data_IF_440478118553
#
_entry.id   IF_440478118553
#
_cell.length_a   1.000
_cell.length_b   1.000
_cell.length_c   1.000
_cell.angle_alpha   90.00
_cell.angle_beta   90.00
_cell.angle_gamma   90.00
#
_symmetry.space_group_name_H-M   'P 1'
#
loop_
_entity.id
_entity.type
_entity.pdbx_description
1 polymer ?
#
# COMPACT_ATOMS: atom_id res chain seq x y z
N UNK A 1 0.12 27.56 0.92
CA UNK A 1 -0.37 26.49 0.23
C UNK A 1 -0.57 25.51 0.92
N UNK A 2 -1.64 24.20 1.32
CA UNK A 2 -1.55 23.28 2.03
C UNK A 2 -0.56 22.40 1.25
N UNK A 3 0.55 21.92 2.04
CA UNK A 3 1.50 21.18 1.74
C UNK A 3 0.81 19.74 1.62
N UNK A 4 1.67 18.63 0.29
CA UNK A 4 1.01 17.49 -0.15
C UNK A 4 1.86 16.43 0.16
N UNK A 5 1.72 15.39 0.91
CA UNK A 5 2.18 13.55 0.65
C UNK A 5 1.50 12.95 0.01
N UNK A 6 2.03 12.86 -1.38
CA UNK A 6 1.17 11.87 -2.50
C UNK A 6 1.68 10.14 -2.02
N UNK A 7 1.35 9.14 -1.28
CA UNK A 7 1.83 8.05 -1.10
C UNK A 7 1.13 7.38 -2.05
N UNK A 8 2.13 6.63 -3.08
CA UNK A 8 2.11 5.45 -4.00
C UNK A 8 2.19 4.16 -3.08
N UNK A 9 1.52 2.99 -3.12
CA UNK A 9 1.34 2.06 -2.35
C UNK A 9 0.78 0.85 -3.09
N UNK A 10 1.23 -0.33 -2.35
CA UNK A 10 0.32 -1.56 -2.55
C UNK A 10 0.60 -2.57 -1.08
N UNK A 11 -0.93 -2.73 -0.89
CA UNK A 11 -1.01 -3.78 -0.18
C UNK A 11 -0.39 -4.95 0.05
N UNK A 12 0.40 -5.36 -0.70
CA UNK A 12 1.45 -6.39 -1.13
C UNK A 12 2.71 -6.22 -0.27
N UNK A 13 3.14 -4.77 0.21
CA UNK A 13 4.53 -4.66 0.59
C UNK A 13 4.13 -4.09 2.10
N UNK A 14 5.04 -5.01 2.87
CA UNK A 14 5.15 -4.76 4.51
C UNK A 14 5.85 -3.66 4.68
N UNK A 15 6.61 -3.01 4.11
CA UNK A 15 7.29 -1.34 3.87
C UNK A 15 5.78 -0.88 3.82
N UNK A 16 5.35 -0.95 2.77
CA UNK A 16 4.13 0.25 3.05
C UNK A 16 3.38 -0.15 3.97
N UNK A 17 2.74 -1.10 4.62
CA UNK A 17 1.89 -1.13 5.67
C UNK A 17 2.76 -0.48 6.99
N UNK A 18 3.88 -0.52 6.98
CA UNK A 18 4.34 0.65 7.67
C UNK A 18 4.32 2.26 7.70
N UNK A 19 4.71 2.21 6.49
CA UNK A 19 4.17 3.93 6.12
C UNK A 19 2.86 4.25 6.35
N UNK A 20 2.01 3.59 6.30
CA UNK A 20 0.71 3.48 6.30
C UNK A 20 0.23 3.95 7.63
N UNK A 21 0.72 3.32 8.57
CA UNK A 21 0.35 3.23 10.10
C UNK A 21 0.92 4.87 10.95
N UNK A 22 2.18 5.38 10.03
CA UNK A 22 3.14 6.73 10.58
C UNK A 22 2.38 7.74 9.23
N UNK A 23 1.81 7.76 8.52
CA UNK A 23 1.56 8.96 7.83
C UNK A 23 0.15 9.78 7.97
N UNK A 24 -0.58 9.56 8.34
CA UNK A 24 -1.77 10.13 9.17
C UNK A 24 -0.98 11.00 10.14
N UNK A 25 0.05 10.80 11.02
CA UNK A 25 0.03 11.64 12.23
C UNK A 25 1.17 12.14 11.77
N UNK A 26 2.29 11.89 11.07
CA UNK A 26 2.89 12.91 10.29
C UNK A 26 2.17 13.84 9.37
N UNK A 27 1.11 13.74 8.46
CA UNK A 27 0.89 14.70 7.68
C UNK A 27 -0.58 15.97 8.91
N UNK A 28 -0.56 15.09 10.43
CA UNK A 28 -1.91 16.12 10.93
C UNK A 28 -0.41 16.99 11.63
N UNK A 29 0.69 16.03 11.90
CA UNK A 29 1.74 17.08 12.96
C UNK A 29 2.32 18.60 11.91
N UNK A 30 2.15 18.20 10.79
CA UNK A 30 2.63 19.20 9.60
C UNK A 30 1.75 19.89 8.85
N UNK A 31 0.43 20.10 9.23
CA UNK A 31 -0.47 19.93 8.15
C UNK A 31 -1.04 20.22 6.59
N UNK A 32 -0.31 19.02 6.36
CA UNK A 32 -0.04 18.59 5.27
C UNK A 32 -1.55 17.51 5.17
N UNK A 33 -1.64 17.78 3.50
CA UNK A 33 -3.06 16.65 3.00
C UNK A 33 -1.93 15.12 2.74
N UNK A 34 -2.73 13.88 3.20
CA UNK A 34 -2.54 13.14 2.49
C UNK A 34 -2.99 12.80 1.44
N UNK A 35 -2.52 12.09 0.51
CA UNK A 35 -2.90 11.50 -0.75
C UNK A 35 -2.79 10.24 -1.18
N UNK A 36 -3.42 9.40 -1.22
CA UNK A 36 -3.55 7.64 -1.00
C UNK A 36 -3.46 7.34 -2.74
N UNK A 37 -2.31 7.21 -3.12
CA UNK A 37 -2.31 6.35 -4.39
C UNK A 37 -1.91 5.06 -5.00
N UNK A 38 -3.37 4.22 -4.85
CA UNK A 38 -3.22 3.01 -5.37
C UNK A 38 -2.51 2.60 -6.41
N UNK A 39 -1.50 1.90 -6.09
CA UNK A 39 -0.81 1.21 -7.50
C UNK A 39 -0.89 -0.10 -7.44
N UNK A 40 -0.13 -0.72 -8.92
CA UNK A 40 0.31 -2.25 -9.05
C UNK A 40 2.23 -2.08 -9.02
N UNK A 41 2.04 -2.90 -7.77
CA UNK A 41 3.72 -2.85 -7.30
C UNK A 41 4.39 -4.06 -8.53
N UNK A 42 3.40 -5.29 -8.95
CA UNK A 42 4.57 -6.14 -10.04
C UNK A 42 4.06 -5.41 -11.30
N UNK A 43 3.23 -4.38 -11.73
CA UNK A 43 3.22 -3.73 -12.98
C UNK A 43 4.91 -2.88 -13.06
N UNK A 44 5.07 -1.97 -11.70
CA UNK A 44 6.77 -0.95 -11.77
C UNK A 44 7.44 -2.01 -11.28
N UNK A 45 7.54 -3.28 -10.88
CA UNK A 45 8.50 -4.03 -11.11
C UNK A 45 9.08 -4.37 -12.81
N UNK A 46 7.74 -5.04 -13.23
CA UNK A 46 7.84 -5.53 -14.58
C UNK A 46 8.77 -3.91 -15.22
N UNK A 47 8.39 -2.68 -15.42
CA UNK A 47 8.33 -2.03 -16.25
C UNK A 47 9.77 -1.12 -16.23
N UNK A 48 10.03 -1.57 -14.53
CA UNK A 48 12.00 -0.90 -14.19
C UNK A 48 12.62 -1.93 -14.30
N UNK A 49 12.46 -3.35 -14.67
CA UNK A 49 13.35 -5.03 -14.39
C UNK A 49 13.79 -4.74 -12.94
N UNK A 50 12.99 -4.57 -12.11
CA UNK A 50 12.95 -4.56 -10.71
C UNK A 50 12.64 -5.88 -10.10
N UNK A 51 12.72 -6.23 -8.54
CA UNK A 51 12.24 -7.54 -8.53
C UNK A 51 11.78 -7.78 -6.66
N UNK A 52 11.22 -7.66 -6.38
CA UNK A 52 10.82 -8.07 -4.56
C UNK A 52 12.23 -8.46 -4.15
N UNK A 53 13.19 -7.56 -3.54
CA UNK A 53 14.14 -7.77 -2.57
C UNK A 53 14.22 -9.53 -1.65
N UNK A 54 12.91 -10.27 -1.65
CA UNK A 54 12.58 -11.62 -0.61
C UNK A 54 13.07 -12.57 -1.54
N UNK A 55 12.91 -12.39 -2.89
CA UNK A 55 13.40 -13.10 -3.93
C UNK A 55 15.03 -13.72 -3.76
N UNK A 56 15.74 -12.72 -3.38
CA UNK A 56 17.59 -12.79 -3.08
C UNK A 56 17.66 -13.45 -1.51
N UNK A 57 17.84 -14.85 -1.12
CA UNK A 57 17.87 -15.08 -0.02
C UNK A 57 18.66 -14.14 0.90
N UNK A 58 19.87 -13.57 0.91
CA UNK A 58 20.04 -12.59 1.54
C UNK A 58 19.19 -11.53 2.31
N UNK A 59 18.80 -10.81 1.34
CA UNK A 59 18.30 -9.57 1.04
C UNK A 59 17.16 -10.06 1.91
N UNK A 60 16.53 -10.92 1.67
CA UNK A 60 15.11 -11.37 2.23
C UNK A 60 15.34 -11.59 4.30
N UNK A 61 16.04 -11.98 4.28
CA UNK A 61 16.83 -12.94 5.78
C UNK A 61 16.62 -11.21 6.00
N UNK A 62 17.57 -10.36 5.57
CA UNK A 62 17.51 -8.58 5.91
C UNK A 62 16.32 -8.06 6.85
N UNK A 63 15.46 -7.89 5.51
CA UNK A 63 14.71 -7.03 4.96
C UNK A 63 13.52 -8.00 6.28
N UNK A 64 13.07 -9.37 6.62
CA UNK A 64 12.72 -9.17 7.69
C UNK A 64 13.17 -8.71 8.86
N UNK A 65 14.01 -8.52 9.30
CA UNK A 65 14.91 -8.65 10.63
C UNK A 65 14.34 -6.67 10.56
N UNK A 66 14.68 -5.92 9.54
CA UNK A 66 14.70 -4.52 9.46
C UNK A 66 13.53 -4.00 9.81
N UNK A 67 12.29 -4.89 8.68
CA UNK A 67 10.63 -4.35 9.32
C UNK A 67 10.56 -4.87 10.90
N UNK A 68 10.84 -5.53 10.99
CA UNK A 68 10.74 -5.66 12.47
C UNK A 68 11.47 -4.77 13.49
N UNK A 69 12.10 -4.16 12.93
CA UNK A 69 13.18 -2.91 13.88
C UNK A 69 12.18 -1.62 13.91
N UNK A 70 11.62 -1.69 12.54
CA UNK A 70 10.74 0.01 12.78
C UNK A 70 9.41 -0.50 12.87
N UNK A 71 9.05 -1.86 12.69
CA UNK A 71 7.60 -1.87 13.36
C UNK A 71 7.76 -1.56 14.94
N UNK A 72 8.83 -2.04 15.79
CA UNK A 72 9.06 -1.84 17.13
C UNK A 72 8.96 0.02 17.03
N UNK A 73 9.90 0.45 15.99
CA UNK A 73 10.64 1.87 16.38
C UNK A 73 8.74 3.04 16.01
N UNK A 74 7.76 2.38 15.39
CA UNK A 74 6.80 2.93 15.02
C UNK A 74 5.61 2.49 16.17
N UNK A 75 6.14 1.45 16.72
CA UNK A 75 4.97 0.80 18.04
C UNK A 75 3.95 0.16 17.39
N UNK A 76 4.18 -0.24 16.35
CA UNK A 76 2.80 -1.15 15.43
C UNK A 76 2.75 -2.60 15.51
N UNK A 77 2.19 -3.40 15.50
CA UNK A 77 2.01 -4.94 15.47
C UNK A 77 2.75 -5.00 13.87
N UNK A 78 3.57 -5.86 13.69
CA UNK A 78 3.90 -6.53 12.19
C UNK A 78 3.91 -7.74 12.39
N UNK A 79 3.51 -9.23 11.86
CA UNK A 79 3.13 -10.49 11.33
C UNK A 79 4.14 -11.03 10.31
N UNK A 80 4.83 -11.47 10.40
CA UNK A 80 5.36 -12.08 8.83
C UNK A 80 4.03 -13.03 8.29
N UNK A 81 3.26 -12.72 7.62
CA UNK A 81 2.17 -13.44 6.81
C UNK A 81 3.23 -14.78 5.48
N UNK A 82 2.94 -15.79 6.38
CA UNK A 82 3.51 -17.06 5.86
C UNK A 82 2.77 -17.60 4.46
N UNK A 83 2.03 -16.47 3.96
CA UNK A 83 1.83 -16.61 2.56
C UNK A 83 2.34 -15.58 1.98
N UNK A 84 3.55 -14.60 2.19
CA UNK A 84 3.88 -13.81 1.27
C UNK A 84 5.13 -14.90 0.48
N UNK A 85 5.17 -13.84 -0.62
CA UNK A 85 4.58 -12.49 -1.29
C UNK A 85 2.89 -13.15 -2.09
N UNK A 86 1.98 -12.83 -2.35
CA UNK A 86 0.78 -12.67 -2.76
C UNK A 86 0.30 -12.05 -4.13
N UNK A 87 -0.36 -12.58 -4.99
CA UNK A 87 -0.94 -11.47 -6.24
C UNK A 87 -1.53 -10.75 -5.48
N UNK A 88 -1.25 -9.56 -5.98
CA UNK A 88 -2.47 -8.02 -5.01
C UNK A 88 -3.09 -7.88 -6.19
N UNK A 89 -3.33 -8.16 -7.61
CA UNK A 89 -3.90 -7.55 -8.63
C UNK A 89 -5.50 -7.42 -7.95
N UNK A 90 -6.01 -8.03 -7.90
CA UNK A 90 -7.73 -8.10 -6.96
C UNK A 90 -7.98 -7.45 -5.83
N UNK A 91 -7.12 -7.19 -5.19
CA UNK A 91 -6.93 -6.41 -4.11
C UNK A 91 -7.01 -4.91 -4.35
N UNK A 92 -5.79 -4.47 -4.92
CA UNK A 92 -5.33 -3.35 -5.72
C UNK A 92 -6.64 -2.52 -6.29
N UNK A 93 -7.35 -3.54 -7.37
CA UNK A 93 -8.58 -3.61 -7.94
C UNK A 93 -9.86 -2.93 -7.28
N UNK A 94 -9.65 -3.60 -6.30
CA UNK A 94 -10.83 -3.48 -5.22
C UNK A 94 -10.31 -2.24 -4.32
N UNK A 95 -9.12 -2.25 -4.03
CA UNK A 95 -8.86 -0.31 -3.32
C UNK A 95 -9.08 0.46 -4.31
N UNK A 96 -9.24 0.80 -5.50
CA UNK A 96 -9.26 1.69 -6.61
C UNK A 96 -10.81 1.99 -6.80
N UNK A 97 -11.27 0.73 -6.89
CA UNK A 97 -12.84 0.84 -6.84
C UNK A 97 -13.40 1.20 -5.91
N UNK A 98 -13.30 0.85 -4.75
CA UNK A 98 -13.80 1.43 -3.19
C UNK A 98 -12.94 2.63 -2.94
N UNK A 99 -12.26 3.25 -3.51
CA UNK A 99 -11.39 5.11 -3.95
C UNK A 99 -12.40 5.65 -4.42
N UNK A 100 -12.71 5.11 -5.90
CA UNK A 100 -13.75 5.61 -6.98
C UNK A 100 -15.03 6.02 -6.63
N UNK A 101 -16.04 4.96 -5.99
CA UNK A 101 -17.34 4.85 -5.76
C UNK A 101 -17.99 4.71 -4.78
N UNK A 102 -16.81 4.63 -3.28
CA UNK A 102 -17.14 4.80 -2.57
C UNK A 102 -16.34 5.51 -1.11
N UNK A 103 -15.65 6.82 -1.58
CA UNK A 103 -14.46 7.41 -0.91
C UNK A 103 -14.40 7.71 0.44
N UNK A 104 -15.62 7.66 0.98
CA UNK A 104 -16.05 8.02 2.30
C UNK A 104 -15.77 6.72 3.32
N UNK A 105 -15.83 5.30 2.87
CA UNK A 105 -15.68 3.88 3.22
C UNK A 105 -14.00 3.82 2.60
N UNK A 106 -13.07 4.53 2.03
CA UNK A 106 -12.00 4.05 1.65
C UNK A 106 -10.88 3.78 2.67
N UNK A 107 -10.82 4.51 3.73
CA UNK A 107 -9.84 4.47 4.22
C UNK A 107 -10.37 3.20 5.86
N UNK A 108 -11.51 2.57 5.88
CA UNK A 108 -11.72 1.42 6.75
C UNK A 108 -11.47 0.59 5.64
N UNK A 109 -11.88 0.30 4.21
CA UNK A 109 -11.48 -0.78 3.38
C UNK A 109 -10.27 -1.11 3.26
N UNK A 110 -9.20 -0.06 3.30
CA UNK A 110 -7.72 -0.10 3.37
C UNK A 110 -7.33 -1.01 4.78
N UNK A 111 -7.73 -0.47 5.89
CA UNK A 111 -7.42 -0.83 7.25
C UNK A 111 -7.84 -2.10 7.72
N UNK A 112 -8.54 -2.82 6.98
CA UNK A 112 -9.00 -4.12 6.54
C UNK A 112 -8.74 -5.03 6.84
N UNK A 113 -8.13 -4.30 5.19
CA UNK A 113 -7.17 -5.35 4.42
C UNK A 113 -5.52 -5.31 4.59
N UNK A 114 -4.93 -4.35 5.00
CA UNK A 114 -3.72 -3.90 5.90
C UNK A 114 -3.28 -4.76 6.95
N UNK A 115 -4.41 -4.68 8.17
CA UNK A 115 -4.84 -5.52 9.16
C UNK A 115 -4.58 -7.18 8.91
N UNK A 116 -5.65 -7.19 7.84
CA UNK A 116 -6.06 -9.25 7.38
C UNK A 116 -3.90 -9.32 7.05
N UNK A 117 -3.93 -8.73 6.58
CA UNK A 117 -2.69 -8.93 6.04
C UNK A 117 -1.19 -8.73 6.94
N UNK A 118 -1.14 -8.13 7.21
CA UNK A 118 -0.09 -7.74 8.25
C UNK A 118 -0.29 -7.96 9.63
N UNK A 119 -1.07 -7.46 10.47
CA UNK A 119 -1.32 -8.14 12.00
C UNK A 119 -1.42 -9.95 12.15
N UNK A 120 -3.03 -9.68 11.11
CA UNK A 120 -3.25 -11.33 11.34
C UNK A 120 -2.80 -12.55 10.79
N UNK A 121 -2.46 -12.25 9.49
CA UNK A 121 -1.32 -13.20 8.88
C UNK A 121 -2.38 -14.03 7.60
N UNK A 122 -3.26 -13.34 7.16
CA UNK A 122 -4.57 -14.13 6.13
C UNK A 122 -4.05 -14.30 5.43
N UNK A 123 -4.87 -15.47 4.42
CA UNK A 123 -4.27 -15.67 3.33
C UNK A 123 -5.80 -14.79 1.89
N UNK A 124 -4.63 -13.44 1.69
CA UNK A 124 -5.46 -12.68 0.78
C UNK A 124 -5.67 -12.91 -0.47
N UNK A 125 -4.58 -13.75 -1.16
CA UNK A 125 -4.91 -14.69 -2.02
C UNK A 125 -5.68 -15.66 -2.52
N UNK A 126 -6.48 -16.17 -1.89
CA UNK A 126 -7.84 -16.88 -1.83
C UNK A 126 -8.91 -15.86 -1.68
N UNK A 127 -9.76 -15.98 -2.73
CA UNK A 127 -11.10 -15.31 -2.94
C UNK A 127 -12.13 -15.39 -1.61
N UNK A 128 -12.08 -16.74 -1.49
CA UNK A 128 -12.72 -17.47 -0.09
C UNK A 128 -12.67 -16.06 1.06
N UNK A 129 -11.11 -16.10 1.49
CA UNK A 129 -10.57 -15.48 2.69
C UNK A 129 -10.88 -13.77 2.59
N UNK A 130 -10.94 -13.44 1.33
CA UNK A 130 -10.89 -12.32 0.86
C UNK A 130 -12.25 -11.69 1.00
N UNK A 131 -13.80 -12.72 0.78
CA UNK A 131 -14.97 -12.52 0.69
C UNK A 131 -15.04 -12.84 2.67
N UNK A 132 -14.59 -13.35 3.26
CA UNK A 132 -14.71 -13.56 4.89
C UNK A 132 -14.33 -12.62 5.23
N UNK A 133 -13.31 -11.69 5.11
CA UNK A 133 -12.33 -10.19 5.75
C UNK A 133 -13.01 -9.31 5.63
N UNK A 134 -13.88 -9.01 4.37
CA UNK A 134 -14.77 -7.99 3.78
C UNK A 134 -16.07 -8.13 4.73
N UNK A 135 -16.89 -9.43 4.61
CA UNK A 135 -17.96 -9.41 5.18
C UNK A 135 -18.24 -9.18 6.38
N UNK A 136 -16.85 -9.14 7.26
CA UNK A 136 -16.55 -9.16 8.99
C UNK A 136 -16.53 -7.35 9.25
N UNK A 137 -16.13 -6.42 7.99
CA UNK A 137 -15.67 -5.37 8.15
C UNK A 137 -16.95 -4.29 7.69
N UNK A 138 -18.10 -5.21 7.15
CA UNK A 138 -19.22 -4.85 6.77
C UNK A 138 -19.02 -4.11 5.19
N UNK A 139 -18.44 -4.88 4.10
CA UNK A 139 -18.35 -4.65 2.96
C UNK A 139 -19.15 -5.95 2.84
N UNK A 140 -19.61 -5.83 1.33
CA UNK A 140 -20.54 -6.99 0.59
C UNK A 140 -19.57 -7.45 -0.54
N UNK A 141 -18.93 -8.72 -0.01
CA UNK A 141 -18.03 -9.21 -0.91
C UNK A 141 -18.41 -9.40 -2.62
N UNK A 142 -19.70 -9.49 -3.16
CA UNK A 142 -20.04 -9.17 -4.47
C UNK A 142 -19.92 -8.02 -5.44
N UNK A 143 -20.26 -6.97 -4.63
CA UNK A 143 -20.31 -5.57 -4.82
C UNK A 143 -18.85 -5.82 -5.03
N UNK A 144 -18.13 -5.56 -4.40
CA UNK A 144 -16.30 -5.67 -3.93
C UNK A 144 -15.93 -6.25 -5.52
N UNK A 145 -16.43 -7.78 -5.14
CA UNK A 145 -15.97 -8.28 -6.46
C UNK A 145 -16.66 -7.72 -7.89
N UNK A 146 -17.44 -7.02 -8.11
CA UNK A 146 -17.99 -6.48 -9.34
C UNK A 146 -17.27 -5.37 -9.65
N UNK A 147 -16.39 -4.75 -8.65
CA UNK A 147 -15.69 -3.39 -9.18
C UNK A 147 -13.99 -4.15 -9.25
N UNK A 148 -13.96 -5.59 -8.95
CA UNK A 148 -12.17 -5.45 -9.59
C UNK A 148 -12.16 -5.57 -11.05
N UNK A 149 -13.96 -6.30 -11.68
CA UNK A 149 -14.22 -6.06 -12.97
C UNK A 149 -15.03 -5.39 -13.89
N UNK A 150 -14.73 -3.91 -12.89
CA UNK A 150 -15.24 -2.97 -13.83
C UNK A 150 -14.13 -2.24 -14.73
N UNK A 151 -14.36 -1.93 -15.65
CA UNK A 151 -13.11 -1.37 -16.34
C UNK A 151 -12.58 -0.32 -16.33
N UNK A 152 -13.24 1.22 -16.19
CA UNK A 152 -13.10 1.75 -15.39
C UNK A 152 -12.37 2.38 -14.55
N UNK A 153 -12.35 1.05 -13.47
CA UNK A 153 -11.53 0.47 -12.16
C UNK A 153 -9.98 0.23 -12.81
N UNK A 154 -10.56 -1.16 -13.63
CA UNK A 154 -9.01 -1.42 -14.33
C UNK A 154 -8.05 -0.21 -14.70
N UNK A 155 -8.42 0.37 -15.75
CA UNK A 155 -8.08 1.84 -16.03
C UNK A 155 -7.39 2.77 -15.09
N UNK A 156 -7.93 3.06 -14.30
CA UNK A 156 -7.72 3.90 -13.33
C UNK A 156 -6.51 3.30 -12.60
N UNK A 157 -6.51 2.17 -11.93
CA UNK A 157 -5.27 1.12 -11.69
C UNK A 157 -4.14 1.32 -12.19
N UNK A 158 -4.29 0.97 -13.29
CA UNK A 158 -3.41 1.17 -14.62
C UNK A 158 -2.94 2.53 -14.49
N UNK A 159 -3.46 3.15 -15.09
CA UNK A 159 -3.06 4.70 -14.95
C UNK A 159 -2.35 5.19 -14.13
N UNK A 160 -2.94 5.00 -12.63
CA UNK A 160 -2.11 5.46 -11.83
C UNK A 160 -0.46 4.55 -11.61
N UNK A 161 -0.43 3.47 -11.74
CA UNK A 161 0.69 2.65 -11.81
C UNK A 161 1.84 3.09 -13.28
N UNK A 162 1.12 3.52 -13.97
CA UNK A 162 1.76 3.96 -15.31
C UNK A 162 2.43 5.55 -14.61
N UNK A 163 1.40 6.19 -14.15
CA UNK A 163 2.14 7.64 -13.45
C UNK A 163 2.91 7.30 -12.94
N UNK A 164 2.66 6.35 -11.47
CA UNK A 164 3.92 6.07 -10.59
C UNK A 164 5.56 6.03 -11.99
N UNK A 165 5.57 5.29 -12.68
CA UNK A 165 6.62 4.80 -13.01
C UNK A 165 7.15 6.28 -14.07
N UNK A 166 6.32 7.04 -14.55
CA UNK A 166 6.47 7.92 -14.99
C UNK A 166 7.48 9.18 -14.24
N UNK A 167 6.77 9.10 -13.18
CA UNK A 167 7.42 9.85 -11.70
C UNK A 167 8.95 9.07 -11.06
N UNK A 168 9.46 8.06 -11.74
CA UNK A 168 10.46 7.19 -11.25
C UNK A 168 9.96 6.28 -10.09
N UNK A 169 8.92 6.07 -10.10
CA UNK A 169 8.63 5.09 -8.69
C UNK A 169 8.99 3.56 -9.23
N UNK A 170 10.48 3.05 -8.35
CA UNK A 170 10.53 1.56 -8.89
C UNK A 170 10.47 0.57 -7.59
N UNK A 171 9.42 1.11 -6.67
CA UNK A 171 8.88 0.15 -5.82
C UNK A 171 7.92 0.84 -4.49
N UNK A 172 7.28 -0.02 -3.87
CA UNK A 172 6.27 0.32 -2.37
C UNK A 172 7.41 0.82 -1.41
N UNK A 173 6.98 1.13 -0.45
CA UNK A 173 6.28 2.63 -0.63
C UNK A 173 7.06 3.35 -1.05
N UNK A 174 6.33 4.39 -2.12
CA UNK A 174 7.14 5.35 -2.38
C UNK A 174 6.04 6.97 -2.31
N UNK A 175 6.83 8.14 -1.75
CA UNK A 175 6.31 9.09 -1.33
C UNK A 175 6.38 9.94 -2.00
N UNK A 176 5.95 11.20 -2.20
CA UNK A 176 6.22 12.50 -2.65
C UNK A 176 5.89 14.05 -1.79
N UNK A 177 6.15 14.43 -1.73
CA UNK A 177 6.35 16.19 -1.13
C UNK A 177 6.68 17.16 -2.48
N UNK A 178 6.18 17.38 -3.01
CA UNK A 178 5.85 17.86 -4.66
C UNK A 178 6.44 17.23 -5.24
N UNK A 179 7.58 17.90 -6.06
CA UNK A 179 8.41 17.00 -7.19
C UNK A 179 9.72 15.92 -6.32
N UNK A 180 9.96 16.09 -5.15
CA UNK A 180 10.65 15.09 -4.60
C UNK A 180 10.76 13.77 -4.31
N UNK A 181 11.11 12.41 -4.86
CA UNK A 181 10.65 10.70 -4.37
C UNK A 181 11.51 10.82 -3.27
N UNK A 182 10.37 10.02 -2.54
CA UNK A 182 11.39 8.90 -0.67
C UNK A 182 10.74 7.93 -0.91
N UNK A 183 11.63 7.01 -1.14
CA UNK A 183 11.51 5.64 -1.25
C UNK A 183 11.52 5.01 0.01
N UNK A 184 10.47 4.04 0.51
CA UNK A 184 10.58 3.36 1.73
C UNK A 184 9.92 4.36 3.00
N UNK A 185 9.51 3.07 3.90
CA UNK A 185 9.36 3.43 5.20
C UNK A 185 10.40 4.24 6.08
N UNK A 186 11.21 4.05 5.54
CA UNK A 186 12.46 4.40 6.50
C UNK A 186 13.06 5.61 6.21
N UNK A 187 12.22 6.75 5.33
CA UNK A 187 12.34 8.08 4.39
C UNK A 187 11.80 8.97 5.46
N UNK A 188 10.61 8.48 6.54
CA UNK A 188 9.48 9.64 6.56
C UNK A 188 10.26 10.36 7.65
N UNK A 189 11.23 10.64 7.96
CA UNK A 189 12.13 11.62 9.05
C UNK A 189 12.15 12.77 7.39
N UNK A 190 13.04 12.60 6.57
CA UNK A 190 13.16 13.39 5.39
C UNK A 190 11.96 13.69 4.61
N UNK A 191 10.35 12.80 4.59
CA UNK A 191 9.18 13.58 4.31
C UNK A 191 8.96 14.57 4.82
N UNK A 192 8.91 14.94 6.73
CA UNK A 192 8.92 15.48 7.39
C UNK A 192 9.57 16.95 7.23
N UNK A 193 11.06 16.84 7.30
CA UNK A 193 11.74 18.12 6.61
C UNK A 193 11.29 18.51 5.40
N UNK A 194 10.93 17.99 4.35
CA UNK A 194 10.52 18.46 3.06
C UNK A 194 8.98 18.93 3.46
N UNK A 195 8.57 18.79 4.29
CA UNK A 195 6.72 19.57 4.93
C UNK A 195 7.37 20.60 5.74
N UNK A 196 8.59 20.79 6.13
CA UNK A 196 8.71 22.17 6.90
C UNK A 196 8.59 23.14 6.28
#
# INVERSE_FOLDING_TARGET
>A
MSKTVEFFFDLGSPATYLAYTQLPGLCAATGAQLIYKPMLLGGVFKATGNASPATVPAKGRYMFQDLARYAQRYNVPLKFNPHFPINTLLLMRAVTGIQMRQPERFLDFIDCLFRALWVEGRHLGDLSVVATVLAEHGFDPEEILALTNDDEVKAALKDNTEHAIQRGVFGAPSLFVGNQLFFGQDRLDFVREALS
#
